data_IF_092618077668
#
_entry.id   IF_092618077668
#
_cell.length_a   1.000
_cell.length_b   1.000
_cell.length_c   1.000
_cell.angle_alpha   90.00
_cell.angle_beta   90.00
_cell.angle_gamma   90.00
#
_symmetry.space_group_name_H-M   'P 1'
#
loop_
_entity.id
_entity.type
_entity.pdbx_description
1 polymer ?
#
# COMPACT_ATOMS: atom_id res chain seq x y z
N UNK A 1 -21.32 -43.96 22.66
CA UNK A 1 -21.44 -43.69 24.32
C UNK A 1 -20.59 -42.58 24.92
N UNK A 2 -21.53 -42.29 25.46
CA UNK A 2 -21.32 -40.70 26.19
C UNK A 2 -20.16 -40.48 26.78
N UNK A 3 -19.81 -39.73 26.55
CA UNK A 3 -18.60 -38.49 27.81
C UNK A 3 -18.72 -36.97 27.45
N UNK A 4 -19.95 -36.18 27.80
CA UNK A 4 -19.74 -34.97 28.71
C UNK A 4 -18.52 -34.51 29.46
N UNK A 5 -18.04 -33.59 28.77
CA UNK A 5 -17.75 -32.24 30.26
C UNK A 5 -17.89 -31.34 29.59
N UNK A 6 -19.00 -30.69 29.98
CA UNK A 6 -18.72 -28.80 30.24
C UNK A 6 -17.96 -28.79 30.88
N UNK A 7 -17.64 -27.24 30.84
CA UNK A 7 -16.47 -26.41 31.58
C UNK A 7 -17.16 -24.83 31.43
N UNK A 8 -18.04 -24.73 31.86
CA UNK A 8 -18.81 -23.45 32.26
C UNK A 8 -17.51 -22.45 33.04
N UNK A 9 -17.45 -21.20 32.21
CA UNK A 9 -16.65 -20.47 33.12
C UNK A 9 -16.51 -18.88 32.79
N UNK A 10 -17.88 -18.03 32.96
CA UNK A 10 -18.15 -17.10 32.88
C UNK A 10 -17.38 -15.53 33.16
N UNK A 11 -16.73 -14.99 32.19
CA UNK A 11 -16.74 -13.10 33.42
C UNK A 11 -16.22 -12.45 32.00
N UNK A 12 -17.44 -11.46 32.19
CA UNK A 12 -17.91 -10.61 31.37
C UNK A 12 -17.15 -9.38 31.41
N UNK A 13 -17.38 -8.31 30.02
CA UNK A 13 -17.20 -7.01 30.25
C UNK A 13 -16.02 -6.22 29.88
N UNK A 14 -16.56 -5.72 28.86
CA UNK A 14 -14.86 -4.44 28.78
C UNK A 14 -14.73 -3.90 27.43
N UNK A 15 -16.31 -3.22 26.74
CA UNK A 15 -16.24 -1.96 26.24
C UNK A 15 -15.75 -0.55 26.22
N UNK A 16 -14.54 -0.67 25.87
CA UNK A 16 -13.95 1.07 26.17
C UNK A 16 -14.46 1.94 24.45
N UNK A 17 -15.85 2.53 24.32
CA UNK A 17 -15.33 3.31 23.59
C UNK A 17 -15.05 4.99 23.98
N UNK A 18 -14.03 5.13 23.28
CA UNK A 18 -13.69 6.29 23.26
C UNK A 18 -14.43 7.46 22.57
N UNK A 19 -15.50 7.99 23.25
CA UNK A 19 -15.88 9.29 22.59
C UNK A 19 -15.11 10.01 22.51
N UNK A 20 -15.07 11.11 21.07
CA UNK A 20 -15.27 12.24 20.76
C UNK A 20 -14.78 13.32 21.81
N UNK A 21 -13.61 14.66 21.76
CA UNK A 21 -13.90 16.34 22.15
C UNK A 21 -13.56 16.30 21.03
N UNK A 22 -14.29 17.34 20.12
CA UNK A 22 -14.56 18.20 19.30
C UNK A 22 -14.06 19.32 20.17
N UNK A 23 -13.45 20.35 19.78
CA UNK A 23 -13.08 21.54 19.79
C UNK A 23 -12.86 22.56 19.31
N UNK A 24 -13.99 23.20 18.87
CA UNK A 24 -13.84 24.48 18.32
C UNK A 24 -13.57 25.47 19.55
N UNK A 25 -12.79 26.25 19.22
CA UNK A 25 -12.41 27.89 20.13
C UNK A 25 -11.93 28.18 19.04
N UNK A 26 -12.30 29.28 19.22
CA UNK A 26 -11.79 30.32 17.90
C UNK A 26 -10.43 31.20 18.32
N UNK A 27 -9.83 31.22 17.57
CA UNK A 27 -8.40 31.88 18.12
C UNK A 27 -8.12 32.63 16.64
N UNK A 28 -8.63 33.95 16.28
CA UNK A 28 -8.04 34.39 15.07
C UNK A 28 -6.63 35.03 15.56
N UNK A 29 -5.27 34.37 14.94
CA UNK A 29 -4.27 34.98 15.28
C UNK A 29 -3.79 35.07 13.89
N UNK A 30 -3.43 36.27 12.90
CA UNK A 30 -2.80 36.29 11.23
C UNK A 30 -1.02 36.21 12.36
N UNK A 31 -0.67 35.35 11.44
CA UNK A 31 1.27 35.56 11.24
C UNK A 31 1.11 35.16 9.95
N UNK A 32 1.03 36.13 9.08
CA UNK A 32 1.86 36.19 8.00
C UNK A 32 3.51 36.44 7.98
N UNK A 33 3.93 35.07 7.48
CA UNK A 33 5.26 34.92 7.36
C UNK A 33 6.06 34.91 5.87
N UNK A 34 5.95 35.00 5.14
CA UNK A 34 6.77 34.88 3.75
C UNK A 34 7.59 33.74 3.73
N UNK A 35 7.30 32.49 3.87
CA UNK A 35 8.79 31.27 3.20
C UNK A 35 9.23 31.27 1.82
N UNK A 36 10.46 31.33 1.78
CA UNK A 36 11.07 30.90 0.54
C UNK A 36 10.60 30.15 0.28
N UNK A 37 9.48 29.96 -0.90
CA UNK A 37 9.43 29.23 -2.39
C UNK A 37 10.41 28.79 -2.63
N UNK A 38 10.93 27.54 -2.21
CA UNK A 38 11.89 26.79 -2.85
C UNK A 38 11.23 26.33 -4.54
N UNK A 39 12.60 26.44 -5.69
CA UNK A 39 11.52 26.01 -7.10
C UNK A 39 11.08 24.30 -6.43
N UNK A 40 10.13 24.49 -6.70
CA UNK A 40 9.14 22.87 -6.94
C UNK A 40 10.16 22.65 -8.57
N UNK A 41 11.16 21.43 -8.58
CA UNK A 41 11.13 20.80 -9.89
C UNK A 41 10.06 19.70 -10.11
N UNK A 42 9.09 20.53 -10.63
CA UNK A 42 8.09 19.54 -11.77
C UNK A 42 8.67 17.87 -12.11
N UNK A 43 8.23 17.40 -11.26
CA UNK A 43 9.03 16.15 -11.68
C UNK A 43 8.28 15.40 -13.10
N UNK A 44 9.38 15.60 -14.28
CA UNK A 44 9.06 15.06 -15.55
C UNK A 44 8.02 13.66 -15.59
N UNK A 45 6.60 13.78 -15.18
CA UNK A 45 5.44 13.10 -15.61
C UNK A 45 5.69 12.12 -16.84
N UNK A 46 6.20 10.95 -16.85
CA UNK A 46 6.57 10.50 -18.55
C UNK A 46 5.35 10.05 -18.96
N UNK A 47 4.67 9.99 -19.61
CA UNK A 47 3.77 9.93 -20.49
C UNK A 47 2.85 8.47 -20.05
N UNK A 48 2.11 7.79 -19.13
CA UNK A 48 1.43 6.56 -18.71
C UNK A 48 0.96 6.07 -20.47
N UNK A 49 1.41 5.06 -21.45
CA UNK A 49 0.83 4.31 -22.02
C UNK A 49 0.13 3.36 -21.88
N UNK A 50 -1.38 3.15 -21.76
CA UNK A 50 -2.27 1.98 -21.38
C UNK A 50 -1.60 1.15 -21.30
N UNK A 51 -0.79 0.51 -20.45
CA UNK A 51 0.10 -0.69 -20.95
C UNK A 51 -0.94 -2.08 -20.14
N UNK A 52 -1.04 -2.96 -21.32
CA UNK A 52 -1.65 -4.34 -21.33
C UNK A 52 -0.97 -4.82 -19.62
N UNK A 53 -1.96 -6.06 -19.07
CA UNK A 53 -1.62 -7.07 -17.81
C UNK A 53 -0.15 -7.05 -17.92
N UNK A 54 0.82 -7.30 -16.64
CA UNK A 54 1.80 -7.30 -16.65
C UNK A 54 2.67 -6.69 -17.44
N UNK A 55 2.69 -5.14 -18.24
CA UNK A 55 3.89 -4.90 -18.33
C UNK A 55 4.36 -3.75 -17.58
N UNK A 56 5.79 -4.40 -17.46
CA UNK A 56 7.08 -3.72 -17.09
C UNK A 56 7.47 -2.25 -17.56
N UNK A 57 7.53 -1.28 -16.35
CA UNK A 57 8.67 -0.41 -16.60
C UNK A 57 9.78 0.32 -15.62
N UNK A 58 10.32 1.36 -16.00
CA UNK A 58 10.90 2.44 -14.87
C UNK A 58 10.65 3.64 -14.70
N UNK A 59 10.49 3.76 -13.46
CA UNK A 59 10.06 5.68 -13.23
C UNK A 59 11.38 5.92 -12.08
N UNK A 60 11.57 7.32 -12.37
CA UNK A 60 12.50 7.56 -11.25
C UNK A 60 11.83 8.38 -10.24
N UNK A 61 12.02 8.21 -9.12
CA UNK A 61 11.96 8.83 -7.79
C UNK A 61 12.45 9.11 -6.74
N UNK A 62 12.72 10.74 -6.91
CA UNK A 62 13.00 11.42 -5.80
C UNK A 62 14.33 10.82 -5.50
N UNK A 63 14.92 10.49 -4.14
CA UNK A 63 15.95 9.96 -3.92
C UNK A 63 16.24 8.66 -4.11
N UNK A 64 14.88 7.51 -4.39
CA UNK A 64 15.46 6.90 -4.49
C UNK A 64 15.50 5.81 -5.85
N UNK A 65 15.69 6.91 -7.04
CA UNK A 65 16.66 6.83 -8.02
C UNK A 65 15.30 6.10 -8.81
N UNK A 66 15.76 4.97 -10.03
CA UNK A 66 15.15 4.23 -10.57
C UNK A 66 14.18 3.07 -10.08
N UNK A 67 12.99 3.14 -9.82
CA UNK A 67 12.12 1.81 -9.22
C UNK A 67 11.81 0.75 -10.58
N UNK A 68 11.18 -0.31 -10.15
CA UNK A 68 10.02 -1.00 -11.16
C UNK A 68 8.87 -0.43 -10.70
N UNK A 69 7.90 -0.01 -12.17
CA UNK A 69 6.82 0.34 -12.03
C UNK A 69 6.11 -0.26 -12.86
N UNK A 70 4.64 -0.69 -12.37
CA UNK A 70 3.60 -1.11 -13.60
C UNK A 70 3.07 -0.32 -14.88
N UNK A 71 2.20 -0.66 -15.46
CA UNK A 71 1.47 -0.11 -17.01
C UNK A 71 0.74 1.34 -15.86
N UNK A 72 0.41 1.58 -15.20
CA UNK A 72 -0.22 2.39 -14.69
C UNK A 72 0.80 3.20 -13.98
N UNK A 73 1.75 3.51 -13.41
CA UNK A 73 2.60 3.44 -12.89
C UNK A 73 2.60 3.63 -11.75
N UNK A 74 2.10 2.51 -11.28
CA UNK A 74 2.35 2.34 -9.51
C UNK A 74 3.75 1.42 -9.64
N UNK A 75 4.60 2.09 -8.26
CA UNK A 75 5.25 0.68 -7.67
C UNK A 75 5.11 -0.93 -7.81
N UNK A 76 5.81 -1.27 -7.98
CA UNK A 76 5.82 -2.91 -7.53
C UNK A 76 6.89 -3.13 -6.84
N UNK A 77 6.38 -3.92 -5.58
CA UNK A 77 6.76 -4.81 -4.73
C UNK A 77 7.40 -6.15 -5.09
N UNK A 78 8.50 -6.52 -4.17
CA UNK A 78 8.72 -8.14 -4.09
C UNK A 78 7.68 -8.47 -2.53
N UNK A 79 6.81 -9.91 -2.47
CA UNK A 79 6.76 -10.80 -1.59
C UNK A 79 7.62 -11.10 -1.13
N UNK A 80 8.09 -11.34 -0.10
CA UNK A 80 9.26 -12.06 0.77
C UNK A 80 8.96 -13.67 0.61
N UNK A 81 8.26 -14.42 0.61
CA UNK A 81 7.52 -15.57 0.39
C UNK A 81 7.87 -16.04 -0.98
N UNK A 82 8.11 -15.10 -2.02
CA UNK A 82 7.93 -15.51 -3.16
C UNK A 82 9.18 -16.12 -3.59
N UNK A 83 9.00 -17.54 -4.55
CA UNK A 83 9.90 -18.39 -4.80
C UNK A 83 10.56 -17.85 -6.40
N UNK A 84 11.85 -18.19 -6.39
CA UNK A 84 12.52 -17.86 -7.50
C UNK A 84 12.42 -19.08 -8.66
N UNK A 85 12.94 -19.95 -8.13
CA UNK A 85 12.70 -20.68 -9.61
C UNK A 85 11.81 -22.69 -9.18
N UNK A 86 10.56 -22.16 -9.80
CA UNK A 86 9.88 -21.74 -10.51
C UNK A 86 9.38 -20.21 -9.43
N UNK A 87 9.59 -19.41 -10.69
CA UNK A 87 9.21 -17.67 -10.74
C UNK A 87 7.94 -17.64 -10.06
N UNK A 88 7.14 -17.97 -8.77
CA UNK A 88 5.85 -17.72 -8.30
C UNK A 88 5.44 -17.33 -6.72
N UNK A 89 4.57 -15.99 -7.02
CA UNK A 89 4.44 -15.31 -5.65
C UNK A 89 2.91 -16.35 -5.03
N UNK A 90 3.52 -16.54 -3.82
CA UNK A 90 2.92 -17.23 -2.45
C UNK A 90 2.42 -15.93 -2.20
N UNK A 91 1.48 -14.80 -2.21
CA UNK A 91 0.78 -13.91 -1.63
C UNK A 91 -0.65 -14.10 -2.41
N UNK A 92 -1.32 -15.10 -2.07
CA UNK A 92 -3.06 -15.17 -2.04
C UNK A 92 -3.92 -14.99 -0.69
N UNK A 93 -5.18 -15.44 -1.19
CA UNK A 93 -6.55 -14.79 -0.29
C UNK A 93 -6.15 -13.12 0.53
N UNK A 94 -6.27 -13.08 1.16
CA UNK A 94 -6.42 -11.66 2.27
C UNK A 94 -4.96 -10.96 1.78
N UNK A 95 -3.72 -11.79 1.57
CA UNK A 95 -2.73 -11.27 1.15
C UNK A 95 -2.88 -10.51 0.31
N UNK A 96 -3.04 -11.12 -1.45
CA UNK A 96 -3.63 -10.69 -2.67
C UNK A 96 -4.59 -9.59 -2.84
N UNK A 97 -5.30 -9.54 -1.41
CA UNK A 97 -6.47 -8.19 -1.48
C UNK A 97 -5.56 -6.92 -1.16
N UNK A 98 -4.37 -6.97 -0.20
CA UNK A 98 -3.58 -6.40 0.60
C UNK A 98 -2.71 -5.77 -0.29
N UNK A 99 -2.17 -6.84 -0.39
CA UNK A 99 -0.71 -6.48 -2.06
C UNK A 99 -1.19 -7.33 -3.34
N UNK A 100 -2.38 -7.03 -4.10
CA UNK A 100 -2.41 -7.50 -5.42
C UNK A 100 -1.13 -7.85 -6.53
N UNK A 101 -1.30 -8.88 -6.35
CA UNK A 101 0.21 -9.15 -7.59
C UNK A 101 -0.26 -9.19 -8.82
N UNK A 102 0.90 -8.58 -9.46
CA UNK A 102 1.03 -8.13 -11.14
C UNK A 102 1.01 -9.37 -11.81
N UNK A 103 -0.10 -9.57 -12.35
CA UNK A 103 -0.25 -10.88 -13.32
C UNK A 103 1.01 -10.85 -14.29
N UNK A 104 1.32 -11.90 -14.57
CA UNK A 104 2.67 -12.07 -15.77
C UNK A 104 1.49 -12.06 -17.00
N UNK A 105 2.26 -10.76 -17.73
CA UNK A 105 2.55 -10.71 -19.21
C UNK A 105 2.42 -11.57 -19.94
N UNK A 106 2.24 -11.88 -21.46
CA UNK A 106 2.59 -12.79 -22.16
C UNK A 106 4.07 -12.61 -22.64
N UNK A 107 4.93 -11.95 -21.85
CA UNK A 107 6.00 -11.50 -21.76
C UNK A 107 7.23 -12.99 -22.85
N UNK A 108 7.53 -11.87 -23.60
CA UNK A 108 8.91 -12.14 -24.47
C UNK A 108 10.04 -12.39 -23.66
N UNK A 109 11.14 -13.33 -23.29
CA UNK A 109 12.19 -13.55 -22.68
C UNK A 109 13.09 -12.80 -23.27
N UNK A 110 14.21 -11.97 -23.18
CA UNK A 110 14.84 -11.31 -24.01
C UNK A 110 16.03 -11.95 -23.65
#
# INVERSE_FOLDING_TARGET
MKRFAFVVGTAVIGLSALTACGGSASGTSSQNTPSPSAPATAGSSSPATTAGPGTLSTASVGSFGKIVVDGTGRTLYVYDLDTKNPSKSNCDGSCATAWPPLPAGTGRRR
#
